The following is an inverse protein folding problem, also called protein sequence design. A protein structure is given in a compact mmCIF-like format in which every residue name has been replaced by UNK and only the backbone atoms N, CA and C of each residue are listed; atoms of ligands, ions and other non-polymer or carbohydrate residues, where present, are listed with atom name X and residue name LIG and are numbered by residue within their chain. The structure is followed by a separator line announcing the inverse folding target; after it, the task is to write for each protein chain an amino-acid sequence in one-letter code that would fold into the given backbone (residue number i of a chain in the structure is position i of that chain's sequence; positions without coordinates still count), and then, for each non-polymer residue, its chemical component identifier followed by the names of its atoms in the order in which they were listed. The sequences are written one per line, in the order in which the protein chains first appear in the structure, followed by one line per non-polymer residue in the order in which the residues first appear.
data_IF_208911844103
#
_entry.id   IF_208911844103
#
_cell.length_a   1.000
_cell.length_b   1.000
_cell.length_c   1.000
_cell.angle_alpha   90.00
_cell.angle_beta   90.00
_cell.angle_gamma   90.00
#
_symmetry.space_group_name_H-M   'P 1'
#
loop_
_entity.id
_entity.type
_entity.pdbx_description
1 polymer ?
#
# COMPACT_ATOMS: atom_id res chain seq x y z
N UNK A 1 22.02 -20.47 1.54
CA UNK A 1 21.95 -20.37 0.41
C UNK A 1 23.31 -21.22 -0.27
N UNK A 2 24.44 -21.32 0.78
CA UNK A 2 25.91 -21.99 -0.17
C UNK A 2 25.35 -23.32 -0.16
N UNK A 3 24.81 -24.05 1.11
CA UNK A 3 24.64 -25.14 1.52
C UNK A 3 24.18 -25.93 0.21
N UNK A 4 22.96 -25.22 -0.74
CA UNK A 4 22.06 -25.46 -1.30
C UNK A 4 22.62 -25.03 -3.14
N UNK A 5 23.65 -24.50 -3.25
CA UNK A 5 24.36 -24.65 -4.39
C UNK A 5 25.69 -26.36 -4.16
N UNK A 6 26.00 -26.33 -3.30
CA UNK A 6 26.69 -27.49 -3.18
C UNK A 6 25.91 -28.86 -3.31
N UNK A 7 24.81 -29.06 -2.90
CA UNK A 7 23.80 -30.11 -2.99
C UNK A 7 23.28 -30.01 -4.76
N UNK A 8 23.45 -29.27 -5.27
CA UNK A 8 22.81 -28.88 -6.87
C UNK A 8 23.95 -29.31 -7.70
N UNK A 9 25.58 -29.30 -7.37
CA UNK A 9 26.32 -29.16 -8.32
C UNK A 9 26.96 -30.89 -7.85
N UNK A 10 26.91 -31.19 -6.63
CA UNK A 10 27.09 -32.90 -6.52
C UNK A 10 25.77 -33.88 -7.10
N UNK A 11 24.33 -33.28 -7.05
CA UNK A 11 23.79 -34.34 -8.15
C UNK A 11 23.65 -34.10 -9.75
N UNK A 12 24.41 -32.85 -10.16
CA UNK A 12 24.75 -32.59 -11.74
C UNK A 12 25.98 -33.28 -11.76
N UNK A 13 26.81 -33.84 -11.02
CA UNK A 13 28.11 -34.24 -10.97
C UNK A 13 27.69 -36.26 -11.06
N UNK A 14 26.78 -36.38 -10.12
CA UNK A 14 26.34 -37.84 -10.21
C UNK A 14 25.51 -38.13 -11.38
N UNK A 15 25.21 -37.51 -12.29
CA UNK A 15 24.13 -37.79 -13.61
C UNK A 15 24.86 -37.65 -14.75
N UNK A 16 26.43 -37.54 -14.31
CA UNK A 16 27.30 -37.26 -15.55
C UNK A 16 27.88 -38.16 -16.11
N UNK A 17 28.11 -39.66 -14.98
CA UNK A 17 28.86 -40.63 -15.39
C UNK A 17 27.56 -41.87 -15.55
N UNK A 18 27.41 -41.79 -16.74
CA UNK A 18 26.73 -43.26 -17.54
C UNK A 18 26.47 -42.91 -18.66
N UNK A 19 26.58 -43.74 -19.93
CA UNK A 19 26.56 -43.53 -21.26
C UNK A 19 25.11 -44.55 -21.78
N UNK A 20 23.77 -43.78 -22.52
CA UNK A 20 23.27 -44.55 -22.98
C UNK A 20 22.32 -43.78 -23.45
N UNK A 21 21.71 -43.33 -24.53
CA UNK A 21 21.37 -42.92 -25.74
C UNK A 21 20.22 -42.33 -25.89
N UNK A 22 19.33 -42.87 -25.27
CA UNK A 22 17.71 -42.43 -25.02
C UNK A 22 17.01 -42.36 -24.11
N UNK A 23 18.37 -42.35 -22.81
CA UNK A 23 17.57 -42.14 -21.23
C UNK A 23 18.01 -40.86 -21.01
N UNK A 24 18.62 -40.19 -21.48
CA UNK A 24 19.49 -38.95 -20.86
C UNK A 24 18.21 -37.84 -21.17
N UNK A 25 17.35 -38.12 -22.11
CA UNK A 25 16.29 -37.25 -22.45
C UNK A 25 15.30 -37.62 -21.48
N UNK A 26 14.63 -38.50 -21.21
CA UNK A 26 13.91 -38.98 -19.95
C UNK A 26 14.27 -38.40 -18.38
N UNK A 27 16.01 -38.44 -18.32
CA UNK A 27 16.01 -37.80 -16.63
C UNK A 27 16.37 -36.51 -16.68
N UNK A 28 16.71 -35.74 -18.01
CA UNK A 28 16.61 -34.85 -18.28
C UNK A 28 15.11 -33.52 -18.04
N UNK A 29 14.22 -34.67 -18.63
CA UNK A 29 13.23 -33.77 -18.08
C UNK A 29 12.30 -34.43 -17.38
N UNK A 30 12.99 -35.34 -16.15
CA UNK A 30 12.59 -35.98 -15.03
C UNK A 30 13.13 -34.88 -14.14
N UNK A 31 14.57 -34.82 -14.21
CA UNK A 31 15.14 -33.33 -13.41
C UNK A 31 14.79 -31.76 -13.55
N UNK A 32 14.12 -31.42 -14.88
CA UNK A 32 13.65 -30.11 -15.07
C UNK A 32 12.23 -30.39 -14.40
N UNK A 33 11.22 -31.09 -14.68
CA UNK A 33 10.10 -31.52 -13.48
C UNK A 33 10.09 -31.64 -12.59
N UNK A 34 10.96 -31.95 -11.86
CA UNK A 34 11.20 -31.84 -10.36
C UNK A 34 11.63 -30.63 -10.02
N UNK A 35 12.40 -29.94 -10.45
CA UNK A 35 12.79 -28.19 -10.67
C UNK A 35 11.91 -27.35 -10.72
N UNK A 36 11.08 -27.55 -11.90
CA UNK A 36 9.83 -26.84 -11.99
C UNK A 36 8.93 -26.85 -10.79
N UNK A 37 8.75 -28.16 -10.32
CA UNK A 37 7.78 -28.74 -9.28
C UNK A 37 8.32 -27.49 -8.28
N UNK A 38 9.81 -27.52 -7.31
CA UNK A 38 10.03 -26.99 -6.68
C UNK A 38 9.60 -25.57 -7.07
N UNK A 39 10.23 -24.54 -8.10
CA UNK A 39 9.83 -22.95 -8.59
C UNK A 39 8.84 -23.12 -8.53
N UNK A 40 7.67 -23.62 -9.03
CA UNK A 40 6.42 -23.11 -8.71
C UNK A 40 6.24 -22.44 -7.88
N UNK A 41 5.92 -23.16 -6.56
CA UNK A 41 4.81 -22.64 -5.67
C UNK A 41 5.77 -21.33 -5.17
N UNK A 42 7.07 -20.87 -5.23
CA UNK A 42 7.77 -19.52 -5.45
C UNK A 42 7.52 -18.59 -6.29
N UNK A 43 7.45 -18.82 -7.71
CA UNK A 43 6.81 -18.32 -8.92
C UNK A 43 5.53 -18.02 -8.30
N UNK A 44 4.71 -18.75 -7.81
CA UNK A 44 3.06 -18.18 -7.59
C UNK A 44 3.15 -17.70 -6.59
N UNK A 45 3.82 -17.30 -5.48
CA UNK A 45 4.09 -16.47 -4.14
C UNK A 45 4.52 -15.45 -4.41
N UNK A 46 5.39 -15.40 -5.37
CA UNK A 46 6.23 -14.22 -6.52
C UNK A 46 5.08 -13.25 -7.10
N UNK A 47 4.75 -13.82 -8.14
CA UNK A 47 3.31 -13.25 -8.89
C UNK A 47 2.16 -12.98 -7.76
N UNK A 48 1.55 -13.79 -6.91
CA UNK A 48 1.15 -13.66 -5.89
C UNK A 48 0.96 -12.31 -5.02
N UNK A 49 2.10 -12.00 -4.97
CA UNK A 49 2.74 -10.94 -3.94
C UNK A 49 2.60 -9.57 -5.20
N UNK A 50 3.20 -9.67 -5.97
CA UNK A 50 3.08 -8.88 -6.93
C UNK A 50 1.66 -7.95 -7.36
N UNK A 51 0.89 -9.18 -7.46
CA UNK A 51 -0.61 -9.06 -7.49
C UNK A 51 -1.40 -8.26 -6.44
N UNK A 52 -0.87 -8.52 -5.59
CA UNK A 52 -1.36 -7.98 -3.88
C UNK A 52 -0.74 -6.88 -3.47
N UNK A 53 0.82 -6.43 -4.24
CA UNK A 53 1.10 -5.45 -4.06
C UNK A 53 0.56 -4.05 -5.21
N UNK A 54 -0.74 -4.30 -5.27
CA UNK A 54 -1.47 -3.31 -6.18
C UNK A 54 -0.12 -1.78 -6.53
N UNK A 55 -0.75 -1.23 -7.62
CA UNK A 55 0.18 -0.22 -8.09
C UNK A 55 0.40 1.20 -7.09
N UNK A 56 1.41 1.52 -6.68
CA UNK A 56 1.23 2.55 -5.94
C UNK A 56 0.23 3.58 -6.78
N UNK A 57 0.38 3.75 -7.58
CA UNK A 57 -1.44 4.56 -8.30
C UNK A 57 -2.58 4.25 -7.85
N UNK A 58 -2.42 2.87 -8.01
CA UNK A 58 -4.20 2.45 -7.81
C UNK A 58 -4.31 2.53 -5.86
N UNK A 59 -3.13 2.58 -4.85
CA UNK A 59 -3.38 2.78 -3.87
C UNK A 59 -3.79 4.55 -3.55
N UNK A 60 -2.67 5.04 -4.22
CA UNK A 60 -3.19 6.84 -3.86
C UNK A 60 -4.34 6.92 -4.52
N UNK A 61 -4.42 6.54 -5.26
CA UNK A 61 -5.98 6.83 -5.75
C UNK A 61 -7.34 6.30 -5.19
N UNK A 62 -7.12 5.58 -4.74
CA UNK A 62 -8.18 5.00 -3.79
C UNK A 62 -7.96 5.70 -2.74
N UNK A 63 -7.24 6.34 -1.74
CA UNK A 63 -7.05 6.81 -0.40
C UNK A 63 -7.26 8.16 -1.15
N UNK A 64 -7.04 8.80 -2.42
CA UNK A 64 -7.22 9.99 -2.62
C UNK A 64 -8.67 10.18 -3.04
N UNK A 65 -9.81 9.12 -3.42
CA UNK A 65 -10.71 9.09 -3.76
C UNK A 65 -11.87 8.81 -1.69
N UNK A 66 -10.96 8.32 -0.78
CA UNK A 66 -11.65 8.18 0.46
C UNK A 66 -11.84 9.60 0.79
N UNK A 67 -10.75 10.57 0.81
CA UNK A 67 -10.48 11.44 0.93
C UNK A 67 -11.86 12.53 0.60
N UNK A 68 -11.84 12.59 -0.68
CA UNK A 68 -12.81 13.38 -1.25
C UNK A 68 -13.94 13.33 -1.07
N UNK A 69 -14.95 12.09 -1.09
CA UNK A 69 -15.96 11.61 -0.41
C UNK A 69 -16.33 11.85 0.77
N UNK A 70 -15.09 12.07 1.47
CA UNK A 70 -15.54 12.28 3.31
C UNK A 70 -15.27 13.66 3.07
N UNK A 71 -14.88 14.89 2.32
CA UNK A 71 -15.11 15.89 2.39
C UNK A 71 -16.21 16.66 2.13
N UNK A 72 -16.68 15.80 0.53
CA UNK A 72 -18.06 16.17 0.30
C UNK A 72 -19.28 15.73 1.34
N UNK A 73 -18.84 14.87 2.09
CA UNK A 73 -20.01 14.19 3.42
C UNK A 73 -19.57 15.50 4.26
N UNK A 74 -18.78 16.42 4.80
CA UNK A 74 -18.69 17.27 5.75
C UNK A 74 -18.90 18.61 5.14
N UNK A 75 -19.24 18.63 3.85
CA UNK A 75 -19.67 19.64 3.33
C UNK A 75 -18.47 20.62 3.03
N UNK A 76 -16.97 20.90 3.41
CA UNK A 76 -15.91 21.21 2.73
C UNK A 76 -15.89 21.51 1.51
N UNK A 77 -16.18 20.79 0.42
CA UNK A 77 -17.04 20.86 -0.93
C UNK A 77 -18.00 20.69 -1.19
N UNK A 78 -18.31 21.66 -2.57
CA UNK A 78 -19.50 21.60 -3.11
C UNK A 78 -19.98 20.42 -3.16
N UNK A 79 -20.97 19.86 -3.21
CA UNK A 79 -21.51 18.29 -4.08
C UNK A 79 -22.12 18.26 -5.45
N UNK A 80 -22.11 19.57 -5.56
CA UNK A 80 -22.78 19.67 -7.30
C UNK A 80 -21.88 19.35 -7.98
N UNK A 81 -19.90 19.16 -7.83
CA UNK A 81 -19.18 18.33 -8.53
C UNK A 81 -19.45 17.27 -8.50
N UNK A 82 -20.65 16.42 -9.03
CA UNK A 82 -20.53 15.18 -9.35
C UNK A 82 -19.82 14.46 -10.39
N UNK A 83 -18.84 15.17 -11.23
CA UNK A 83 -17.69 15.08 -11.51
C UNK A 83 -16.44 15.47 -11.76
N UNK A 84 -16.62 15.80 -10.07
CA UNK A 84 -15.05 15.48 -9.38
C UNK A 84 -14.51 13.92 -9.24
N UNK A 85 -13.56 13.78 -10.47
CA UNK A 85 -12.60 12.69 -10.08
C UNK A 85 -11.05 12.85 -9.56
N UNK A 86 -10.73 11.51 -9.14
CA UNK A 86 -9.28 11.64 -8.48
C UNK A 86 -8.58 11.01 -9.73
N UNK A 87 -7.81 11.20 -10.07
CA UNK A 87 -6.42 11.04 -11.01
C UNK A 87 -5.22 11.09 -10.67
N UNK A 88 -4.32 9.57 -10.91
CA UNK A 88 -2.67 9.43 -10.33
C UNK A 88 -2.03 9.50 -11.69
N UNK A 89 -1.38 9.77 -11.21
CA UNK A 89 0.11 9.48 -12.67
C UNK A 89 0.86 8.55 -11.87
N UNK A 90 1.67 7.66 -12.64
CA UNK A 90 2.97 7.68 -11.90
C UNK A 90 3.74 8.12 -13.00
N UNK A 91 5.00 8.62 -12.86
CA UNK A 91 6.33 9.16 -13.73
C UNK A 91 7.05 7.51 -13.92
N UNK A 92 8.06 8.36 -14.77
CA UNK A 92 8.79 7.27 -15.27
C UNK A 92 9.71 7.30 -14.01
N UNK A 93 10.12 7.99 -13.51
CA UNK A 93 10.79 7.98 -11.54
C UNK A 93 10.35 7.24 -10.65
N UNK A 94 9.39 6.87 -10.88
CA UNK A 94 8.25 5.77 -9.89
C UNK A 94 7.69 6.92 -8.97
N UNK A 95 7.52 8.41 -9.26
CA UNK A 95 7.01 9.27 -8.75
C UNK A 95 5.26 9.59 -9.01
N UNK A 96 4.43 9.52 -8.03
CA UNK A 96 3.05 9.48 -8.05
C UNK A 96 2.76 10.67 -7.77
N UNK A 97 1.72 11.49 -9.07
CA UNK A 97 0.82 12.44 -8.70
C UNK A 97 -0.44 12.36 -8.85
N UNK A 98 -0.87 13.17 -7.83
CA UNK A 98 -2.29 12.95 -7.46
C UNK A 98 -2.89 14.33 -7.52
N UNK A 99 -3.76 14.21 -8.18
CA UNK A 99 -4.82 15.78 -8.23
C UNK A 99 -6.32 15.69 -8.64
N UNK A 100 -7.59 16.51 -8.36
CA UNK A 100 -8.71 16.36 -8.49
C UNK A 100 -9.02 17.22 -9.44
N UNK A 101 -9.83 16.91 -10.33
CA UNK A 101 -10.45 17.53 -12.05
C UNK A 101 -11.46 17.87 -11.33
N UNK A 102 -12.24 18.99 -12.04
CA UNK A 102 -13.33 19.57 -11.96
C UNK A 102 -14.07 19.75 -10.87
N UNK A 103 -12.92 20.69 -10.38
CA UNK A 103 -12.84 21.41 -8.23
C UNK A 103 -12.28 22.55 -8.90
N UNK A 104 -12.79 23.73 -8.15
CA UNK A 104 -12.61 25.12 -7.85
C UNK A 104 -10.76 24.88 -7.24
N UNK A 105 -9.91 26.58 -7.06
CA UNK A 105 -8.79 26.25 -7.06
C UNK A 105 -8.96 25.99 -5.22
N UNK A 106 -9.93 26.60 -4.57
CA UNK A 106 -10.16 26.55 -3.33
C UNK A 106 -10.55 25.01 -2.50
N UNK A 107 -11.03 24.18 -3.52
CA UNK A 107 -11.79 22.77 -2.99
C UNK A 107 -10.09 22.06 -3.68
N UNK A 108 -9.79 22.25 -4.71
CA UNK A 108 -8.14 21.55 -4.59
C UNK A 108 -7.24 21.72 -3.63
N UNK A 109 -7.45 22.90 -3.34
CA UNK A 109 -5.95 23.02 -1.97
C UNK A 109 -6.80 22.45 -0.70
N UNK A 110 -7.91 22.56 -0.16
CA UNK A 110 -8.42 21.69 0.70
C UNK A 110 -8.44 20.24 0.78
N UNK A 111 -8.41 19.81 -1.15
CA UNK A 111 -8.44 18.35 -1.21
C UNK A 111 -6.56 17.90 -0.83
N UNK A 112 -5.86 18.73 -1.65
CA UNK A 112 -4.44 18.43 -1.40
C UNK A 112 -3.94 18.54 -0.54
N UNK A 113 -4.35 19.48 0.92
CA UNK A 113 -4.06 19.69 2.06
C UNK A 113 -4.06 18.30 3.03
N UNK A 114 -5.67 18.10 3.01
CA UNK A 114 -6.10 16.60 3.63
C UNK A 114 -5.32 15.50 3.07
N UNK A 115 -5.14 15.39 1.83
CA UNK A 115 -4.34 14.29 1.12
C UNK A 115 -3.11 14.17 1.58
N UNK A 116 -2.24 15.25 1.59
CA UNK A 116 -1.15 15.47 2.35
C UNK A 116 -1.29 15.31 3.37
N UNK A 117 -1.90 15.32 4.93
CA UNK A 117 -1.83 15.05 6.45
C UNK A 117 -2.25 13.54 6.40
N UNK A 118 -2.75 12.90 5.52
CA UNK A 118 -3.21 11.66 5.19
C UNK A 118 -1.79 11.16 5.38
N UNK A 119 -1.09 10.84 4.17
CA UNK A 119 -0.01 10.96 3.33
C UNK A 119 1.33 11.13 4.40
N UNK A 120 0.97 12.27 5.23
CA UNK A 120 2.37 12.56 6.55
C UNK A 120 2.84 11.28 7.60
N UNK A 121 3.92 11.21 7.95
CA UNK A 121 4.10 10.25 9.19
C UNK A 121 3.07 11.16 9.70
N UNK A 122 2.44 10.00 10.89
CA UNK A 122 1.88 10.20 11.83
C UNK A 122 2.55 10.82 13.31
N UNK A 123 1.85 12.34 13.27
CA UNK A 123 2.75 12.83 14.25
C UNK A 123 1.90 13.28 15.70
N UNK A 124 0.65 14.23 16.31
CA UNK A 124 -0.33 13.97 16.85
C UNK A 124 -1.41 14.40 16.35
N UNK A 125 -2.29 13.37 15.57
CA UNK A 125 -3.55 13.78 14.76
C UNK A 125 -4.16 13.44 15.92
N UNK A 126 -5.75 14.34 16.06
CA UNK A 126 -6.77 14.05 16.95
C UNK A 126 -7.59 12.68 16.54
N UNK A 127 -7.23 11.78 15.53
CA UNK A 127 -8.07 10.85 15.59
C UNK A 127 -7.12 9.73 14.13
N UNK A 128 -7.11 8.45 14.25
CA UNK A 128 -6.17 8.02 13.07
C UNK A 128 -6.94 6.52 13.13
N UNK A 129 -6.27 5.94 11.76
CA UNK A 129 -6.94 4.74 11.06
C UNK A 129 -5.94 3.33 11.10
N UNK A 130 -5.79 2.62 12.44
CA UNK A 130 -4.88 1.83 12.59
C UNK A 130 -5.78 0.40 11.74
N UNK A 131 -4.70 -0.43 10.53
CA UNK A 131 -5.15 -1.18 10.36
C UNK A 131 -4.49 -2.69 11.41
N UNK A 132 -5.24 -3.35 11.03
CA UNK A 132 -4.87 -4.62 12.39
C UNK A 132 -4.54 -5.51 11.54
N UNK A 133 -3.52 -6.24 12.09
CA UNK A 133 -2.92 -7.53 10.90
C UNK A 133 -4.01 -8.36 11.25
N UNK A 134 -4.45 -8.88 10.40
CA UNK A 134 -5.67 -9.92 9.81
C UNK A 134 -4.69 -11.39 10.11
N UNK A 135 -3.90 -10.82 8.72
CA UNK A 135 -2.80 -12.15 8.85
C UNK A 135 -1.38 -11.73 9.08
N UNK A 136 -0.40 -12.59 8.80
CA UNK A 136 1.23 -12.72 9.65
C UNK A 136 1.48 -11.83 8.14
N UNK A 137 1.37 -12.05 7.76
CA UNK A 137 1.39 -11.28 6.19
C UNK A 137 1.21 -9.82 5.70
N UNK A 138 0.55 -9.27 6.78
CA UNK A 138 -0.34 -7.66 6.68
C UNK A 138 0.94 -6.81 7.23
N UNK A 139 1.70 -5.84 7.23
CA UNK A 139 1.91 -5.00 8.25
C UNK A 139 0.75 -3.86 8.68
N UNK A 140 1.35 -3.78 9.69
CA UNK A 140 0.66 -2.59 11.04
C UNK A 140 1.06 -1.30 10.50
N UNK A 141 0.16 -0.40 9.41
CA UNK A 141 -0.05 0.67 8.66
C UNK A 141 -1.19 1.54 9.70
N UNK A 142 -0.23 2.64 10.06
CA UNK A 142 -1.20 3.65 10.54
C UNK A 142 -1.33 4.95 9.59
N UNK A 143 -2.04 5.38 9.70
CA UNK A 143 -2.72 6.58 8.65
C UNK A 143 -3.05 7.57 9.61
N UNK A 144 -3.05 8.70 9.21
CA UNK A 144 -3.32 10.01 10.43
C UNK A 144 -4.76 10.53 9.48
N UNK A 145 -5.94 10.94 10.11
CA UNK A 145 -7.24 11.20 9.72
C UNK A 145 -6.63 12.62 9.54
N UNK A 146 -7.40 13.42 8.73
CA UNK A 146 -6.86 14.76 8.45
C UNK A 146 -7.74 16.02 9.30
N UNK A 147 -7.32 16.74 9.68
CA UNK A 147 -7.59 17.56 10.79
C UNK A 147 -9.14 18.20 10.85
N UNK A 148 -9.55 17.98 9.02
CA UNK A 148 -10.89 19.18 8.66
C UNK A 148 -11.68 17.87 8.89
N UNK A 149 -11.59 16.33 8.66
CA UNK A 149 -12.36 15.43 9.10
C UNK A 149 -12.04 15.15 10.24
N UNK A 150 -11.47 15.13 11.33
CA UNK A 150 -11.18 14.65 12.46
C UNK A 150 -11.99 16.20 13.60
N UNK A 151 -12.83 17.14 13.20
CA UNK A 151 -13.13 18.05 13.72
C UNK A 151 -14.62 17.09 14.53
N UNK A 152 -15.30 16.33 14.05
CA UNK A 152 -16.55 15.63 14.22
C UNK A 152 -16.27 14.07 14.19
N UNK A 153 -16.54 13.29 15.51
CA UNK A 153 -16.33 12.00 15.34
C UNK A 153 -16.89 11.21 14.05
N UNK A 154 -18.16 11.70 13.83
CA UNK A 154 -19.17 11.30 12.85
C UNK A 154 -18.47 11.31 11.41
N UNK A 155 -17.64 12.01 11.29
CA UNK A 155 -17.07 12.39 9.87
C UNK A 155 -15.97 11.92 10.17
N UNK A 156 -14.90 11.48 11.00
CA UNK A 156 -13.72 10.68 10.66
C UNK A 156 -14.40 8.99 10.87
N UNK A 157 -15.62 8.36 11.25
CA UNK A 157 -16.28 7.47 11.15
C UNK A 157 -16.72 7.05 9.88
N UNK A 158 -17.22 8.23 9.23
CA UNK A 158 -17.29 8.23 7.79
C UNK A 158 -16.17 7.80 6.94
N UNK A 159 -15.48 8.68 7.10
CA UNK A 159 -13.94 8.50 6.66
C UNK A 159 -13.56 7.42 6.88
N UNK A 160 -13.48 6.44 8.24
CA UNK A 160 -12.73 5.06 8.00
C UNK A 160 -13.83 3.85 7.44
N UNK A 161 -15.16 4.73 7.18
CA UNK A 161 -16.01 3.18 6.61
C UNK A 161 -15.52 3.23 4.95
N UNK A 162 -15.06 4.33 4.58
CA UNK A 162 -15.00 4.98 3.32
C UNK A 162 -13.41 4.18 2.70
N UNK A 163 -12.71 4.42 3.92
CA UNK A 163 -11.25 3.99 3.59
C UNK A 163 -11.46 2.20 3.78
N UNK A 164 -12.06 1.65 4.31
CA UNK A 164 -12.32 0.04 4.79
C UNK A 164 -13.16 -0.41 3.57
N UNK A 165 -13.97 0.36 2.87
CA UNK A 165 -14.21 -0.34 1.24
C UNK A 165 -13.66 -0.07 0.23
N UNK A 166 -12.50 1.22 0.29
CA UNK A 166 -11.83 1.72 -1.07
C UNK A 166 -9.97 1.30 -0.86
N UNK A 167 -9.73 1.40 0.62
CA UNK A 167 -8.51 0.69 0.47
C UNK A 167 -8.16 -0.68 1.38
N UNK A 168 -8.92 -1.05 2.26
CA UNK A 168 -8.86 -1.82 3.22
C UNK A 168 -9.96 -1.86 4.62
N UNK A 169 -9.56 -2.46 5.67
CA UNK A 169 -9.46 -2.73 6.66
C UNK A 169 -8.99 -1.98 7.53
N UNK A 170 -9.56 -1.13 8.29
CA UNK A 170 -9.32 -0.62 9.38
C UNK A 170 -10.19 -0.21 10.39
N UNK A 171 -9.47 0.17 11.55
CA UNK A 171 -10.44 0.29 12.93
C UNK A 171 -9.99 2.33 12.84
N UNK A 172 -11.01 3.04 13.22
CA UNK A 172 -10.74 4.47 14.37
C UNK A 172 -10.35 4.37 15.74
N UNK A 173 -9.18 5.17 15.96
CA UNK A 173 -8.71 5.40 17.02
C UNK A 173 -8.70 6.72 17.32
N UNK A 174 -9.42 6.64 18.72
CA UNK A 174 -9.21 8.50 19.34
C UNK A 174 -7.78 8.37 20.37
N UNK A 175 -6.79 9.50 19.43
CA UNK A 175 -5.68 9.14 20.09
C UNK A 175 -5.34 9.88 21.95
N UNK A 176 -6.79 10.63 22.56
CA UNK A 176 -6.85 11.26 23.64
C UNK A 176 -7.14 10.19 24.63
N UNK A 177 -6.97 9.26 24.40
CA UNK A 177 -7.65 8.58 25.35
C UNK A 177 -6.55 7.53 25.76
N UNK A 178 -6.49 7.02 26.87
CA UNK A 178 -4.98 6.45 27.51
C UNK A 178 -4.74 5.23 26.54
N UNK A 179 -5.51 4.43 25.75
CA UNK A 179 -4.96 2.94 25.02
C UNK A 179 -4.82 3.54 23.78
N UNK A 180 -5.44 4.93 23.04
CA UNK A 180 -5.15 5.52 21.73
C UNK A 180 -3.87 6.10 22.06
N UNK A 181 -3.19 6.28 22.83
CA UNK A 181 -2.00 7.23 23.40
C UNK A 181 -0.90 5.91 23.03
N UNK A 182 -1.23 4.70 23.69
CA UNK A 182 -0.34 3.95 23.21
C UNK A 182 -0.27 3.38 21.96
N UNK A 183 -1.24 3.35 21.73
CA UNK A 183 -1.55 3.11 20.05
C UNK A 183 -0.65 3.94 18.94
N UNK A 184 -0.52 5.34 19.41
CA UNK A 184 -0.42 5.81 18.66
C UNK A 184 1.00 6.59 18.32
N UNK A 185 1.70 6.10 19.98
CA UNK A 185 3.57 5.88 20.55
C UNK A 185 3.72 4.35 19.48
N UNK A 186 3.21 3.52 19.60
CA UNK A 186 3.67 2.01 18.13
C UNK A 186 3.69 3.12 17.06
N UNK A 187 2.46 3.31 16.53
CA UNK A 187 2.33 3.77 15.31
C UNK A 187 3.95 4.83 14.83
N UNK A 188 4.00 5.97 15.69
CA UNK A 188 5.28 6.43 15.66
C UNK A 188 6.49 6.32 15.54
N UNK A 189 6.69 5.20 16.29
CA UNK A 189 7.81 4.20 16.34
C UNK A 189 8.32 3.77 15.13
N UNK A 190 6.89 3.06 14.57
CA UNK A 190 7.03 2.62 13.07
C UNK A 190 7.32 3.75 12.06
N UNK A 191 6.28 4.75 12.15
CA UNK A 191 6.71 5.80 10.86
C UNK A 191 8.22 6.54 11.00
N UNK A 192 8.72 6.57 12.34
CA UNK A 192 10.10 6.49 12.34
C UNK A 192 10.95 6.22 11.40
N UNK A 193 10.93 4.59 11.32
CA UNK A 193 11.65 3.52 10.53
C UNK A 193 11.50 4.10 9.29
N UNK A 194 10.25 4.63 8.88
CA UNK A 194 10.14 5.17 7.46
C UNK A 194 10.02 6.39 7.04
N UNK A 195 10.12 7.23 8.06
CA UNK A 195 10.36 8.66 7.95
C UNK A 195 11.93 9.18 7.41
N UNK A 196 12.92 8.36 7.09
CA UNK A 196 13.74 8.12 5.91
C UNK A 196 13.62 8.63 4.42
N UNK A 197 12.21 8.06 4.17
CA UNK A 197 11.94 7.76 2.77
C UNK A 197 11.69 9.43 2.30
N UNK A 198 11.45 9.61 0.92
CA UNK A 198 11.34 10.84 0.35
C UNK A 198 9.59 11.58 0.38
N UNK A 199 9.80 12.34 1.08
CA UNK A 199 8.51 13.11 1.43
C UNK A 199 7.30 13.26 0.38
N UNK A 200 5.78 13.62 0.69
CA UNK A 200 5.15 14.04 -0.17
C UNK A 200 5.37 15.56 -0.49
N UNK A 201 5.85 15.60 -1.78
CA UNK A 201 6.07 17.02 -1.71
C UNK A 201 4.66 17.49 -2.92
N UNK A 202 4.34 18.88 -2.72
CA UNK A 202 3.27 19.63 -3.33
C UNK A 202 4.19 19.78 -4.64
N UNK A 203 3.86 19.55 -5.62
CA UNK A 203 4.14 19.46 -7.07
C UNK A 203 3.21 20.52 -7.69
N UNK A 204 3.43 22.12 -8.30
CA UNK A 204 2.80 22.40 -9.40
C UNK A 204 3.16 22.01 -10.69
N UNK A 205 2.26 21.18 -11.00
CA UNK A 205 2.34 20.82 -12.60
C UNK A 205 1.62 21.54 -13.27
N UNK A 206 1.85 22.26 -14.29
CA UNK A 206 1.14 22.87 -15.40
C UNK A 206 0.94 22.02 -16.37
N UNK A 207 -0.34 21.72 -16.89
CA UNK A 207 -0.97 20.92 -17.77
C UNK A 207 -2.27 21.69 -18.89
#
# INVERSE_FOLDING_TARGET
WFIFLTLFFQFLRGAARFPGSQDSLARLAAVAGLAAAISLPWALLAVWRFIRHGTPERSIREIGRAVLESLQYEGSIEQTAAQMRVYANRNDDGTVFCWVGGSTGRDQAAFLRALREVLRPIENPRYFLARKRLWRAFREDYFAVPDILARKKEIAEFFAKRWGHLVGPVQLVYARTPEGRRMLLRARVHSLAGAFQKRSERVSCWK
#
